data_IF_140625320277
#
_entry.id   IF_140625320277
#
_cell.length_a   1.000
_cell.length_b   1.000
_cell.length_c   1.000
_cell.angle_alpha   90.00
_cell.angle_beta   90.00
_cell.angle_gamma   90.00
#
_symmetry.space_group_name_H-M   'P 1'
#
loop_
_entity.id
_entity.type
_entity.pdbx_description
1 polymer ?
#
# COMPACT_ATOMS: atom_id res chain seq x y z
N UNK A 1 28.28 36.79 32.38
CA UNK A 1 29.09 36.06 31.57
C UNK A 1 28.78 34.74 31.82
N UNK A 2 27.53 33.96 32.00
CA UNK A 2 27.54 32.54 32.55
C UNK A 2 27.86 31.25 30.87
N UNK A 3 29.04 31.20 30.82
CA UNK A 3 29.47 29.84 29.94
C UNK A 3 29.03 28.88 30.47
N UNK A 4 28.29 28.07 29.92
CA UNK A 4 26.64 26.57 29.57
C UNK A 4 27.87 25.95 29.21
N UNK A 5 28.88 25.45 30.04
CA UNK A 5 29.49 23.98 29.37
C UNK A 5 28.68 23.12 29.02
N UNK A 6 28.61 22.92 27.62
CA UNK A 6 28.14 21.25 26.99
C UNK A 6 28.58 20.01 27.04
N UNK A 7 28.62 19.71 28.21
CA UNK A 7 29.28 18.57 28.28
C UNK A 7 28.54 17.62 26.92
N UNK A 8 29.34 17.88 26.23
CA UNK A 8 29.44 16.88 25.13
C UNK A 8 29.77 14.83 26.03
N UNK A 9 28.88 14.31 26.17
CA UNK A 9 28.76 13.13 26.58
C UNK A 9 29.01 12.19 25.67
N UNK A 10 30.68 11.67 24.99
CA UNK A 10 30.86 10.57 24.28
C UNK A 10 30.10 9.31 25.11
N UNK A 11 28.92 9.23 24.62
CA UNK A 11 28.58 7.89 24.27
C UNK A 11 28.81 6.87 23.74
N UNK A 12 30.03 6.08 23.77
CA UNK A 12 30.59 5.08 22.69
C UNK A 12 28.48 4.76 22.36
N UNK A 13 28.67 4.70 20.92
CA UNK A 13 27.52 3.85 20.19
C UNK A 13 27.41 2.28 20.58
N UNK A 14 26.74 1.93 20.76
CA UNK A 14 26.53 0.39 21.35
C UNK A 14 26.46 -0.10 19.36
N UNK A 15 27.17 -1.12 19.19
CA UNK A 15 27.24 -2.08 18.28
C UNK A 15 25.72 -3.28 18.26
N UNK A 16 25.77 -3.77 17.56
CA UNK A 16 25.05 -5.15 17.38
C UNK A 16 25.73 -5.91 18.25
N UNK A 17 27.15 -6.27 18.08
CA UNK A 17 27.67 -7.24 18.47
C UNK A 17 28.13 -6.92 20.12
N UNK A 18 27.65 -5.85 20.47
CA UNK A 18 27.90 -5.34 21.61
C UNK A 18 27.12 -5.78 22.74
N UNK A 19 25.55 -5.04 21.65
CA UNK A 19 24.08 -5.59 22.32
C UNK A 19 23.91 -7.26 22.58
N UNK A 20 24.58 -7.73 21.33
CA UNK A 20 24.38 -9.57 21.65
C UNK A 20 25.59 -9.80 22.98
N UNK A 21 26.84 -9.68 22.66
CA UNK A 21 27.03 -9.86 24.19
C UNK A 21 26.78 -9.15 25.14
N UNK A 22 26.29 -8.40 25.95
CA UNK A 22 25.42 -8.16 26.69
C UNK A 22 24.31 -8.95 27.27
N UNK A 23 23.76 -9.46 25.88
CA UNK A 23 22.71 -9.94 26.12
C UNK A 23 22.83 -11.66 26.79
N UNK A 24 24.18 -11.75 25.61
CA UNK A 24 24.79 -13.62 26.10
C UNK A 24 25.54 -13.73 27.64
N UNK A 25 25.70 -12.48 28.14
CA UNK A 25 26.33 -12.31 29.29
C UNK A 25 25.29 -12.63 30.46
N UNK A 26 24.02 -11.95 30.13
CA UNK A 26 22.75 -12.56 31.38
C UNK A 26 22.24 -13.81 31.00
N UNK A 27 22.61 -14.49 29.98
CA UNK A 27 21.88 -15.73 29.49
C UNK A 27 21.05 -16.20 27.87
N UNK A 28 21.01 -14.90 27.79
CA UNK A 28 19.96 -14.91 26.41
C UNK A 28 20.74 -15.20 25.46
N UNK A 29 20.18 -15.19 23.96
CA UNK A 29 20.52 -14.81 22.75
C UNK A 29 19.72 -14.14 22.14
N UNK A 30 20.63 -12.88 20.88
CA UNK A 30 20.02 -12.08 20.57
C UNK A 30 20.12 -12.69 18.74
N UNK A 31 18.70 -12.19 17.62
CA UNK A 31 18.94 -12.91 16.46
C UNK A 31 18.36 -11.87 15.95
N UNK A 32 18.83 -11.40 14.60
CA UNK A 32 18.51 -10.60 13.54
C UNK A 32 17.46 -11.43 13.25
N UNK A 33 16.11 -11.17 12.97
CA UNK A 33 14.74 -11.90 12.41
C UNK A 33 13.99 -11.42 11.37
N UNK A 34 13.16 -12.01 10.66
CA UNK A 34 12.11 -11.22 9.45
C UNK A 34 12.63 -10.51 8.46
N UNK A 35 12.21 -9.63 8.09
CA UNK A 35 12.55 -8.50 6.75
C UNK A 35 13.81 -8.03 6.41
N UNK A 36 14.74 -8.15 7.40
CA UNK A 36 16.48 -7.79 7.50
C UNK A 36 16.48 -9.00 7.00
N UNK A 37 16.39 -10.46 7.43
CA UNK A 37 17.08 -11.42 7.41
C UNK A 37 17.06 -11.98 5.77
N UNK A 38 15.60 -11.83 5.51
CA UNK A 38 15.23 -11.68 3.93
C UNK A 38 15.77 -10.97 3.06
N UNK A 39 15.93 -9.84 3.50
CA UNK A 39 16.70 -8.76 2.63
C UNK A 39 18.07 -9.02 2.42
N UNK A 40 18.71 -9.17 3.31
CA UNK A 40 19.92 -9.88 3.07
C UNK A 40 20.27 -11.04 2.30
N UNK A 41 19.04 -12.11 2.59
CA UNK A 41 19.94 -13.31 1.63
C UNK A 41 19.18 -13.21 0.11
N UNK A 42 18.12 -11.52 0.01
CA UNK A 42 18.21 -11.68 -1.78
C UNK A 42 19.10 -10.51 -1.64
N UNK A 43 19.93 -9.71 -1.01
CA UNK A 43 21.46 -9.34 -1.58
C UNK A 43 20.50 -7.62 -1.89
N UNK A 44 19.32 -7.16 -0.73
CA UNK A 44 18.93 -6.07 -0.89
C UNK A 44 19.36 -5.26 0.52
N UNK A 45 19.12 -3.99 0.61
CA UNK A 45 19.34 -3.31 1.86
C UNK A 45 18.11 -3.01 2.58
N UNK A 46 18.40 -3.87 4.01
CA UNK A 46 17.19 -3.80 4.82
C UNK A 46 16.59 -2.26 5.11
N UNK A 47 15.43 -2.30 5.05
CA UNK A 47 14.51 -1.03 5.44
C UNK A 47 15.11 -0.57 7.02
N UNK A 48 14.28 -1.92 7.61
CA UNK A 48 13.95 -1.75 8.88
C UNK A 48 14.43 -2.77 9.76
N UNK A 49 15.53 -2.88 11.00
CA UNK A 49 16.03 -4.12 11.74
C UNK A 49 15.24 -4.76 12.67
N UNK A 50 14.70 -5.92 12.64
CA UNK A 50 14.04 -6.45 13.86
C UNK A 50 14.70 -7.53 14.82
N UNK A 51 14.70 -7.37 15.49
CA UNK A 51 15.52 -8.01 16.92
C UNK A 51 14.47 -9.03 17.85
N UNK A 52 14.78 -10.55 17.99
CA UNK A 52 13.90 -11.16 19.27
C UNK A 52 15.00 -11.90 19.94
N UNK A 53 14.96 -11.45 21.34
CA UNK A 53 15.47 -12.03 22.41
C UNK A 53 15.21 -13.26 23.16
N UNK A 54 15.52 -14.16 22.94
CA UNK A 54 15.66 -15.50 23.67
C UNK A 54 16.34 -15.65 25.12
N UNK A 55 15.59 -16.62 25.52
CA UNK A 55 16.51 -17.33 27.04
C UNK A 55 16.81 -16.13 28.62
N UNK A 56 16.31 -15.02 28.11
CA UNK A 56 15.91 -14.39 29.60
C UNK A 56 14.55 -13.59 29.82
N UNK A 57 14.26 -13.20 30.91
CA UNK A 57 12.93 -12.63 31.75
C UNK A 57 13.11 -10.88 31.01
N UNK A 58 12.63 -10.41 31.31
CA UNK A 58 12.16 -8.41 31.14
C UNK A 58 12.94 -7.94 31.85
N UNK A 59 12.88 -9.05 33.32
CA UNK A 59 14.04 -7.83 34.40
C UNK A 59 15.16 -8.01 34.40
N UNK A 60 15.61 -8.86 33.74
CA UNK A 60 17.26 -9.45 33.23
C UNK A 60 17.62 -8.49 32.56
N UNK A 61 16.85 -8.68 31.34
CA UNK A 61 17.24 -7.39 30.02
C UNK A 61 16.67 -6.14 30.67
N UNK A 62 16.03 -5.47 31.54
CA UNK A 62 15.75 -3.73 32.01
C UNK A 62 17.10 -3.84 33.39
N UNK A 63 17.94 -4.87 33.96
CA UNK A 63 19.07 -4.71 34.53
C UNK A 63 20.16 -4.46 33.37
N UNK A 64 20.29 -4.57 32.86
CA UNK A 64 21.26 -4.23 31.76
C UNK A 64 20.95 -3.30 30.51
N UNK A 65 19.66 -3.12 30.32
CA UNK A 65 19.43 -1.73 29.19
C UNK A 65 18.49 -1.01 29.97
N UNK A 66 18.79 0.65 29.65
CA UNK A 66 17.80 1.41 29.81
C UNK A 66 16.81 1.97 28.57
N UNK A 67 15.68 1.27 28.40
CA UNK A 67 15.02 1.46 27.25
C UNK A 67 13.74 1.89 27.14
N UNK A 68 12.66 2.65 26.44
CA UNK A 68 11.40 2.88 26.26
C UNK A 68 10.85 1.07 26.04
N UNK A 69 9.85 1.13 26.78
CA UNK A 69 9.05 -0.01 26.19
C UNK A 69 7.82 0.35 25.39
N UNK A 70 7.14 -0.19 24.51
CA UNK A 70 6.33 0.39 23.74
C UNK A 70 5.55 -1.29 23.54
N UNK A 71 4.34 -0.18 23.53
CA UNK A 71 2.83 -1.79 23.67
C UNK A 71 2.28 -2.30 24.84
N UNK A 72 1.15 -2.36 25.28
CA UNK A 72 0.97 -2.50 26.11
C UNK A 72 0.56 -4.03 26.51
N UNK A 73 0.33 -4.98 25.56
CA UNK A 73 0.04 -6.37 25.47
C UNK A 73 1.07 -6.71 25.45
N UNK A 74 2.03 -6.42 25.03
CA UNK A 74 3.60 -7.64 24.63
C UNK A 74 4.67 -6.71 24.85
N UNK A 75 6.18 -6.61 25.36
CA UNK A 75 7.47 -6.08 25.55
C UNK A 75 8.25 -6.05 24.05
N UNK A 76 7.92 -5.04 23.53
CA UNK A 76 8.83 -4.38 22.42
C UNK A 76 9.68 -2.99 23.48
N UNK A 77 11.25 -2.87 23.34
CA UNK A 77 12.10 -1.94 23.55
C UNK A 77 12.41 -1.79 22.16
N UNK A 78 12.19 -0.03 22.62
CA UNK A 78 13.09 0.94 21.42
C UNK A 78 14.87 1.21 22.28
N UNK A 79 15.55 0.67 21.15
CA UNK A 79 16.96 0.83 21.59
C UNK A 79 17.60 1.61 20.81
N UNK A 80 18.80 2.91 20.71
CA UNK A 80 19.71 3.25 19.82
C UNK A 80 20.78 2.13 19.99
N UNK A 81 21.46 1.66 18.44
CA UNK A 81 21.78 0.92 18.06
C UNK A 81 22.10 1.39 16.64
N UNK A 82 23.74 1.27 16.61
CA UNK A 82 24.10 2.11 15.46
C UNK A 82 23.96 3.60 14.99
N UNK A 83 23.37 4.27 15.60
CA UNK A 83 22.78 5.35 14.84
C UNK A 83 21.35 5.45 14.88
N UNK A 84 20.65 3.82 14.69
CA UNK A 84 19.39 3.27 14.55
C UNK A 84 18.96 3.33 15.59
N UNK A 85 17.45 3.48 16.03
CA UNK A 85 16.40 3.04 16.57
C UNK A 85 15.71 1.76 15.94
N UNK A 86 16.11 0.69 17.20
CA UNK A 86 16.10 -0.51 16.87
C UNK A 86 14.91 -1.16 17.75
N UNK A 87 13.90 -1.97 17.28
CA UNK A 87 12.81 -2.70 18.22
C UNK A 87 13.56 -3.99 18.60
N UNK A 88 13.27 -4.34 19.83
CA UNK A 88 13.92 -5.51 20.23
C UNK A 88 12.71 -6.15 20.71
N UNK A 89 12.10 -7.39 20.69
CA UNK A 89 10.80 -7.87 21.27
C UNK A 89 11.34 -9.45 21.95
N UNK A 90 10.58 -9.67 22.44
CA UNK A 90 11.31 -11.47 23.68
C UNK A 90 10.74 -12.31 22.46
N UNK A 91 11.00 -13.91 21.94
CA UNK A 91 10.24 -14.62 21.78
C UNK A 91 9.03 -14.73 22.31
N UNK A 92 8.17 -15.20 22.02
CA UNK A 92 6.86 -15.25 22.06
C UNK A 92 5.85 -16.48 21.20
N UNK A 93 5.13 -17.29 22.27
CA UNK A 93 4.07 -18.00 21.42
C UNK A 93 2.44 -17.24 21.54
N UNK A 94 1.62 -17.28 20.00
CA UNK A 94 0.84 -16.40 20.41
C UNK A 94 -0.69 -17.76 20.44
N UNK A 95 -1.43 -17.94 21.12
CA UNK A 95 -2.48 -18.64 21.08
C UNK A 95 -3.87 -17.79 20.91
N UNK A 96 -4.78 -18.06 19.85
CA UNK A 96 -6.18 -17.72 19.75
C UNK A 96 -7.17 -18.16 20.94
N UNK A 97 -7.61 -17.06 21.34
CA UNK A 97 -8.81 -17.47 22.84
C UNK A 97 -10.11 -16.95 22.57
N UNK A 98 -10.33 -16.06 21.60
CA UNK A 98 -11.51 -15.60 21.20
C UNK A 98 -11.30 -14.91 19.52
N UNK A 99 -12.24 -14.48 18.81
CA UNK A 99 -12.55 -13.93 17.45
C UNK A 99 -12.06 -12.66 17.15
N UNK A 100 -11.16 -12.24 16.19
CA UNK A 100 -10.64 -10.76 16.19
C UNK A 100 -9.38 -10.72 16.72
N UNK A 101 -9.03 -9.57 15.73
CA UNK A 101 -7.79 -9.12 16.13
C UNK A 101 -6.98 -8.91 17.78
N UNK A 102 -7.91 -9.24 18.61
CA UNK A 102 -7.45 -9.21 20.35
C UNK A 102 -7.69 -10.27 20.81
N UNK A 103 -8.19 -10.80 20.36
CA UNK A 103 -8.47 -12.85 21.11
C UNK A 103 -7.15 -13.48 20.99
N UNK A 104 -6.00 -12.99 20.78
CA UNK A 104 -4.66 -13.94 21.18
C UNK A 104 -3.97 -13.14 22.13
N UNK A 105 -3.40 -14.56 23.46
CA UNK A 105 -2.71 -14.84 24.63
C UNK A 105 -1.50 -14.63 24.08
N UNK A 106 -0.70 -13.65 24.49
CA UNK A 106 0.74 -13.80 23.90
C UNK A 106 1.36 -14.20 25.21
N UNK A 107 2.05 -15.21 25.49
CA UNK A 107 2.71 -16.10 26.27
C UNK A 107 4.54 -15.57 25.53
N UNK A 108 5.32 -15.02 26.64
CA UNK A 108 6.57 -14.98 26.39
C UNK A 108 7.66 -15.34 27.75
N UNK A 109 8.20 -15.86 27.88
CA UNK A 109 8.99 -16.78 28.58
C UNK A 109 10.34 -17.04 28.24
N UNK A 110 11.50 -16.96 29.08
CA UNK A 110 12.78 -17.49 28.60
C UNK A 110 12.58 -18.99 28.02
N UNK A 111 11.74 -19.88 28.07
CA UNK A 111 11.63 -21.23 27.55
C UNK A 111 11.17 -20.94 26.17
N UNK A 112 10.48 -20.18 26.20
CA UNK A 112 10.54 -19.94 24.46
C UNK A 112 11.20 -19.93 23.33
N UNK A 113 11.56 -21.06 22.45
CA UNK A 113 12.43 -20.99 21.48
C UNK A 113 12.39 -20.15 20.55
N UNK A 114 13.55 -19.49 19.52
CA UNK A 114 13.04 -18.85 18.12
C UNK A 114 12.74 -19.91 17.02
N UNK A 115 12.30 -20.90 16.91
CA UNK A 115 11.90 -21.87 16.37
C UNK A 115 10.63 -21.59 16.63
N UNK A 116 9.78 -22.02 17.79
CA UNK A 116 8.60 -21.62 18.58
C UNK A 116 8.07 -19.83 17.80
N UNK A 117 8.67 -18.86 18.11
CA UNK A 117 8.78 -18.06 17.75
C UNK A 117 8.49 -17.27 15.91
N UNK A 118 9.16 -18.28 15.30
CA UNK A 118 9.24 -18.41 13.57
C UNK A 118 8.18 -19.00 12.80
N UNK A 119 7.78 -20.07 14.07
CA UNK A 119 6.32 -20.68 13.41
C UNK A 119 5.37 -19.99 13.43
N UNK A 120 5.17 -18.71 14.45
CA UNK A 120 3.91 -17.88 14.00
C UNK A 120 4.09 -17.16 13.00
N UNK A 121 5.00 -16.75 12.32
CA UNK A 121 5.01 -15.87 11.22
C UNK A 121 4.21 -16.02 10.02
N UNK A 122 3.67 -15.27 9.45
CA UNK A 122 2.96 -14.62 7.83
C UNK A 122 3.62 -16.52 6.91
N UNK A 123 4.76 -15.49 6.57
CA UNK A 123 5.84 -16.73 5.40
C UNK A 123 6.53 -17.02 5.75
N UNK A 124 7.38 -18.12 5.17
CA UNK A 124 8.19 -18.63 5.36
C UNK A 124 9.77 -18.05 4.91
N UNK A 125 9.69 -17.29 4.05
CA UNK A 125 10.50 -16.24 3.64
C UNK A 125 11.02 -14.98 4.84
N UNK A 126 10.15 -15.04 5.89
CA UNK A 126 10.15 -13.95 7.00
C UNK A 126 9.89 -14.59 8.31
N UNK A 127 10.43 -16.12 8.28
CA UNK A 127 10.57 -17.12 9.16
C UNK A 127 12.12 -17.30 9.20
N UNK A 128 12.76 -16.73 9.35
CA UNK A 128 14.45 -17.15 9.16
C UNK A 128 15.22 -15.97 10.02
N UNK A 129 15.76 -16.46 10.95
CA UNK A 129 16.87 -15.71 11.76
C UNK A 129 18.08 -15.60 11.61
N UNK A 130 19.17 -15.04 12.15
CA UNK A 130 20.14 -14.77 11.99
C UNK A 130 20.75 -14.94 13.40
N UNK A 131 21.89 -15.60 13.87
CA UNK A 131 22.55 -15.02 15.62
C UNK A 131 22.95 -13.59 14.89
N UNK A 132 23.28 -12.84 15.97
CA UNK A 132 24.04 -11.78 16.02
C UNK A 132 25.59 -12.25 16.28
N UNK A 133 26.00 -13.08 17.44
CA UNK A 133 27.04 -13.02 17.62
C UNK A 133 28.01 -14.37 16.63
N UNK A 134 27.27 -15.38 16.52
CA UNK A 134 27.89 -16.06 15.56
C UNK A 134 27.09 -16.20 13.72
N UNK A 135 26.62 -15.27 13.51
CA UNK A 135 26.73 -15.57 12.35
C UNK A 135 25.71 -16.54 11.55
N UNK A 136 25.19 -17.43 12.50
CA UNK A 136 24.47 -18.61 12.19
C UNK A 136 23.00 -18.49 11.64
N UNK A 137 22.80 -18.93 10.45
CA UNK A 137 21.15 -18.77 10.08
C UNK A 137 20.53 -20.34 10.56
N UNK A 138 19.49 -19.70 10.83
CA UNK A 138 18.16 -20.91 11.29
C UNK A 138 17.15 -20.69 10.64
N UNK A 139 17.10 -21.66 9.87
CA UNK A 139 15.70 -21.83 8.53
C UNK A 139 15.23 -22.92 8.87
N UNK A 140 14.32 -23.07 9.47
CA UNK A 140 13.45 -24.54 9.82
C UNK A 140 12.45 -24.52 8.98
N UNK A 141 12.11 -23.47 8.32
CA UNK A 141 11.02 -23.18 7.15
C UNK A 141 11.54 -23.65 5.37
N UNK A 142 12.47 -23.69 5.53
CA UNK A 142 12.84 -23.37 3.94
C UNK A 142 12.68 -22.30 3.36
N UNK A 143 12.75 -21.35 4.16
CA UNK A 143 12.03 -19.93 3.55
C UNK A 143 13.23 -19.17 2.73
N UNK A 144 15.18 -19.78 2.85
CA UNK A 144 15.57 -19.59 2.16
C UNK A 144 15.77 -20.43 0.35
N UNK A 145 15.10 -21.51 0.58
CA UNK A 145 14.60 -22.31 -0.57
C UNK A 145 13.59 -21.59 -1.68
N UNK A 146 12.42 -21.08 -0.44
CA UNK A 146 11.01 -20.52 -1.19
C UNK A 146 11.56 -19.22 -1.86
N UNK A 147 12.36 -18.54 -1.06
CA UNK A 147 13.07 -17.24 -1.85
C UNK A 147 14.00 -17.61 -3.09
N UNK A 148 14.88 -18.78 -2.93
CA UNK A 148 15.21 -19.09 -4.70
C UNK A 148 14.77 -19.39 -5.51
N UNK A 149 13.62 -20.13 -5.49
CA UNK A 149 12.21 -20.59 -6.17
C UNK A 149 11.47 -19.75 -6.44
N UNK A 150 11.69 -18.61 -5.80
CA UNK A 150 10.37 -17.30 -6.33
C UNK A 150 9.06 -17.96 -5.82
N UNK A 151 9.02 -18.24 -4.52
CA UNK A 151 7.68 -18.69 -3.94
C UNK A 151 7.17 -17.83 -2.63
N UNK A 152 6.30 -17.61 -2.54
CA UNK A 152 5.49 -17.57 -0.96
C UNK A 152 4.58 -18.32 -0.59
N UNK A 153 5.05 -19.21 0.85
CA UNK A 153 4.52 -19.67 1.31
C UNK A 153 4.16 -19.46 2.90
N UNK A 154 2.91 -19.86 3.40
CA UNK A 154 2.66 -19.79 5.02
C UNK A 154 3.23 -20.75 5.41
N UNK A 155 4.05 -20.10 6.60
CA UNK A 155 4.77 -20.61 7.60
C UNK A 155 4.37 -22.09 7.92
N UNK A 156 2.92 -21.84 8.46
CA UNK A 156 2.48 -23.01 9.63
C UNK A 156 0.90 -22.92 9.39
N UNK A 157 -0.20 -23.60 9.84
CA UNK A 157 -1.24 -23.12 10.17
C UNK A 157 -1.71 -22.36 11.13
N UNK A 158 -0.64 -21.76 11.55
CA UNK A 158 -0.92 -20.79 12.38
C UNK A 158 -1.27 -19.49 11.43
N UNK A 159 -1.00 -19.85 10.47
CA UNK A 159 -1.61 -18.77 9.48
C UNK A 159 -2.93 -18.06 9.46
N UNK A 160 -3.76 -18.84 9.80
CA UNK A 160 -5.40 -18.68 10.26
C UNK A 160 -5.68 -17.36 11.25
N UNK A 161 -4.64 -17.16 11.92
CA UNK A 161 -4.84 -16.81 13.11
C UNK A 161 -4.87 -15.07 12.95
N UNK A 162 -4.33 -14.85 12.09
CA UNK A 162 -4.69 -13.03 11.96
C UNK A 162 -4.83 -13.33 9.97
N UNK A 163 -6.14 -13.26 9.82
CA UNK A 163 -6.34 -12.51 8.76
C UNK A 163 -5.93 -11.72 7.55
N UNK A 164 -5.46 -10.79 8.49
CA UNK A 164 -4.46 -9.65 7.66
C UNK A 164 -3.18 -10.41 6.90
N UNK A 165 -2.93 -11.60 7.56
CA UNK A 165 -1.86 -12.37 6.96
C UNK A 165 -2.24 -12.67 5.32
N UNK A 166 -3.68 -12.85 4.68
CA UNK A 166 -4.15 -12.77 3.51
C UNK A 166 -3.58 -11.22 2.93
N UNK A 167 -4.26 -10.46 3.02
CA UNK A 167 -3.84 -8.86 2.43
C UNK A 167 -2.05 -9.05 2.14
N UNK A 168 -1.38 -9.87 4.04
CA UNK A 168 0.40 -9.34 3.59
C UNK A 168 0.88 -10.30 2.50
N UNK A 169 0.37 -11.64 2.26
CA UNK A 169 0.80 -12.28 1.24
C UNK A 169 0.44 -11.97 -0.07
N UNK A 170 -0.78 -11.43 -0.14
CA UNK A 170 -1.07 -10.45 -1.28
C UNK A 170 -0.11 -9.60 -1.90
N UNK A 171 0.31 -8.51 -0.75
CA UNK A 171 0.99 -7.44 -0.89
C UNK A 171 2.62 -8.23 -1.34
N UNK A 172 3.34 -9.27 -0.81
CA UNK A 172 4.27 -9.41 -1.05
C UNK A 172 4.57 -9.89 -2.27
N UNK A 173 3.93 -10.65 -2.57
CA UNK A 173 3.48 -11.27 -3.94
C UNK A 173 3.88 -9.98 -4.70
N UNK A 174 3.28 -8.90 -5.05
CA UNK A 174 3.22 -7.68 -6.22
C UNK A 174 4.23 -7.09 -5.63
N UNK A 175 5.07 -7.30 -4.35
CA UNK A 175 6.25 -6.75 -3.99
C UNK A 175 7.57 -7.08 -4.93
N UNK A 176 7.43 -9.04 -4.62
CA UNK A 176 8.82 -9.23 -5.18
C UNK A 176 8.35 -10.15 -5.98
N UNK A 177 7.28 -9.88 -6.89
CA UNK A 177 6.75 -10.57 -8.10
C UNK A 177 6.85 -11.93 -8.15
N UNK A 178 6.58 -12.17 -6.57
CA UNK A 178 6.76 -13.86 -6.21
C UNK A 178 5.43 -14.63 -6.57
N UNK A 179 5.37 -16.20 -7.00
CA UNK A 179 4.18 -17.12 -6.98
C UNK A 179 4.06 -17.28 -5.42
N UNK A 180 2.68 -17.33 -5.32
CA UNK A 180 1.84 -17.79 -4.28
C UNK A 180 1.79 -19.40 -4.23
N UNK A 181 2.37 -20.06 -3.43
CA UNK A 181 1.41 -21.32 -3.56
C UNK A 181 0.35 -21.87 -2.98
N UNK A 182 0.56 -23.12 -3.41
CA UNK A 182 -1.30 -23.09 -3.78
C UNK A 182 -2.13 -23.32 -2.68
N UNK A 183 -1.17 -24.34 -1.44
CA UNK A 183 -1.79 -24.48 -0.35
C UNK A 183 -1.89 -23.15 0.90
N UNK A 184 -1.09 -22.03 0.42
CA UNK A 184 -1.17 -21.28 0.94
C UNK A 184 -2.66 -20.14 0.52
N UNK A 185 -2.61 -20.20 -0.68
CA UNK A 185 -4.22 -19.82 -1.32
C UNK A 185 -5.12 -20.42 -0.82
N UNK A 186 -5.53 -21.99 -0.93
CA UNK A 186 -6.14 -22.50 0.43
C UNK A 186 -6.21 -21.82 1.74
N UNK A 187 -5.03 -22.16 2.71
CA UNK A 187 -5.36 -21.47 3.94
C UNK A 187 -5.63 -19.44 3.69
N UNK A 188 -5.33 -19.20 2.76
CA UNK A 188 -5.82 -17.48 2.54
C UNK A 188 -7.26 -17.50 2.42
N UNK A 189 -7.78 -18.46 1.36
CA UNK A 189 -9.47 -18.82 1.24
C UNK A 189 -10.41 -18.86 2.26
N UNK A 190 -9.63 -20.01 3.42
CA UNK A 190 -10.31 -20.06 4.68
C UNK A 190 -10.25 -19.23 5.91
N UNK A 191 -9.69 -17.82 5.36
CA UNK A 191 -9.60 -16.68 6.33
C UNK A 191 -10.92 -15.80 6.27
N UNK A 192 -11.56 -15.86 5.12
CA UNK A 192 -12.41 -15.03 4.06
C UNK A 192 -13.75 -14.56 4.96
N UNK A 193 -13.65 -15.11 6.19
CA UNK A 193 -15.22 -14.75 7.00
C UNK A 193 -13.89 -13.88 7.69
N UNK A 194 -12.99 -14.13 8.56
CA UNK A 194 -12.45 -13.33 9.16
C UNK A 194 -12.10 -12.24 8.84
N UNK A 195 -11.37 -11.88 7.55
CA UNK A 195 -11.45 -11.17 6.35
C UNK A 195 -12.22 -9.71 7.03
N UNK A 196 -13.44 -10.43 7.20
CA UNK A 196 -14.74 -9.19 7.54
C UNK A 196 -14.67 -8.46 8.62
N UNK A 197 -13.64 -8.85 9.65
CA UNK A 197 -13.50 -8.21 11.46
C UNK A 197 -12.32 -7.37 11.47
N UNK A 198 -11.40 -7.37 9.86
CA UNK A 198 -10.08 -6.83 10.11
C UNK A 198 -10.74 -4.90 10.15
N UNK A 199 -9.94 -3.77 10.81
CA UNK A 199 -10.08 -2.70 10.68
C UNK A 199 -9.96 -2.51 9.62
N UNK A 200 -10.50 -1.12 8.88
CA UNK A 200 -10.10 -0.77 7.37
C UNK A 200 -8.62 -0.35 7.36
N UNK A 201 -8.88 0.63 8.84
CA UNK A 201 -7.20 1.42 8.52
C UNK A 201 -6.04 0.37 7.94
N UNK A 202 -6.24 -1.00 8.62
CA UNK A 202 -4.78 -1.96 8.70
C UNK A 202 -5.08 -2.68 6.83
N UNK A 203 -6.05 -2.81 6.40
CA UNK A 203 -6.84 -2.58 5.24
C UNK A 203 -6.04 -1.29 4.31
N UNK A 204 -6.38 -0.85 4.34
CA UNK A 204 -5.84 0.87 3.75
C UNK A 204 -4.34 0.88 3.69
N UNK A 205 -3.55 0.48 5.14
CA UNK A 205 -2.00 0.50 5.15
C UNK A 205 -1.44 -0.96 4.19
N UNK A 206 -2.00 -1.95 3.60
CA UNK A 206 -2.01 -3.00 2.61
C UNK A 206 -1.81 -2.62 1.48
N UNK A 207 -2.90 -1.76 1.30
CA UNK A 207 -3.49 -1.15 -0.33
C UNK A 207 -2.05 -0.51 -0.76
N UNK A 208 -1.86 1.03 0.27
CA UNK A 208 -0.93 1.58 -0.29
C UNK A 208 0.16 1.12 -0.07
N UNK A 209 0.90 0.12 0.47
CA UNK A 209 2.18 -0.75 0.15
C UNK A 209 1.83 -1.30 -0.97
N UNK A 210 0.92 -2.49 -1.11
CA UNK A 210 0.52 -3.04 -2.17
C UNK A 210 0.69 -1.91 -3.93
N UNK A 211 0.29 -0.54 -4.06
CA UNK A 211 -0.13 0.51 -4.58
C UNK A 211 1.48 1.39 -5.35
N UNK A 212 1.99 0.80 -4.10
CA UNK A 212 3.34 1.71 -4.29
C UNK A 212 4.86 0.64 -5.04
N UNK A 213 4.27 -0.97 -5.15
CA UNK A 213 4.82 -1.91 -5.73
C UNK A 213 4.98 -1.77 -7.62
N UNK A 214 6.14 -2.48 -7.87
CA UNK A 214 6.20 -1.98 -9.86
C UNK A 214 5.05 -2.75 -10.57
N UNK A 215 4.36 -3.91 -9.64
CA UNK A 215 3.39 -4.58 -9.89
C UNK A 215 1.97 -4.70 -9.47
N UNK A 216 1.18 -3.42 -9.19
CA UNK A 216 0.21 -3.59 -8.10
C UNK A 216 -0.86 -4.54 -8.35
N UNK A 217 -1.59 -4.87 -9.75
CA UNK A 217 -2.42 -5.90 -10.35
C UNK A 217 -2.58 -7.08 -9.53
N UNK A 218 -0.58 -7.94 -9.04
CA UNK A 218 -0.41 -8.84 -8.42
C UNK A 218 -1.46 -8.55 -7.09
N UNK A 219 -1.57 -7.73 -6.42
CA UNK A 219 -2.54 -7.88 -5.46
C UNK A 219 -3.32 -8.36 -5.49
N UNK A 220 -4.54 -7.70 -6.17
CA UNK A 220 -5.80 -7.99 -6.42
C UNK A 220 -5.91 -9.20 -7.17
N UNK A 221 -4.63 -9.64 -8.12
CA UNK A 221 -5.40 -10.92 -8.71
C UNK A 221 -4.67 -12.62 -7.68
N UNK A 222 -3.80 -12.09 -6.71
CA UNK A 222 -3.45 -13.20 -5.46
C UNK A 222 -5.14 -13.16 -4.83
N UNK A 223 -5.54 -11.74 -4.45
CA UNK A 223 -6.95 -11.91 -3.68
C UNK A 223 -7.99 -12.27 -4.71
N UNK A 224 -8.05 -12.25 -5.50
CA UNK A 224 -9.07 -12.82 -6.90
C UNK A 224 -8.84 -14.52 -6.44
N UNK A 225 -7.67 -14.80 -6.70
CA UNK A 225 -7.18 -17.02 -6.87
C UNK A 225 -7.96 -17.23 -5.91
N UNK A 226 -7.81 -15.84 -4.33
CA UNK A 226 -7.78 -16.60 -3.17
C UNK A 226 -9.32 -16.24 -2.72
N UNK A 227 -10.34 -16.10 -3.08
CA UNK A 227 -11.59 -15.55 -3.37
C UNK A 227 -11.63 -14.69 -1.79
N UNK A 228 -10.49 -13.62 -1.86
CA UNK A 228 -11.04 -12.84 -1.15
C UNK A 228 -11.17 -11.71 -1.57
N UNK A 229 -11.50 -11.02 -2.70
CA UNK A 229 -11.39 -9.69 -3.60
C UNK A 229 -12.72 -8.94 -3.02
N UNK A 230 -13.93 -9.76 -3.15
CA UNK A 230 -15.15 -9.62 -2.95
C UNK A 230 -15.65 -8.87 -1.33
N UNK A 231 -14.53 -9.71 -0.66
CA UNK A 231 -14.76 -9.02 0.70
C UNK A 231 -14.15 -7.98 1.38
N UNK A 232 -12.90 -7.75 0.43
CA UNK A 232 -12.28 -6.94 1.05
C UNK A 232 -12.07 -5.59 -0.06
N UNK A 233 -12.36 -5.69 -1.09
CA UNK A 233 -12.56 -4.40 -2.03
C UNK A 233 -13.75 -5.12 -3.15
N UNK A 234 -14.96 -4.86 -2.67
CA UNK A 234 -16.18 -5.33 -3.26
C UNK A 234 -16.45 -4.83 -4.58
N UNK A 235 -16.17 -3.51 -4.86
CA UNK A 235 -16.24 -2.60 -5.66
C UNK A 235 -15.10 -3.31 -6.81
N UNK A 236 -13.81 -3.57 -6.72
CA UNK A 236 -12.84 -3.89 -7.82
C UNK A 236 -13.83 -5.12 -8.08
N UNK A 237 -14.17 -6.13 -7.26
CA UNK A 237 -14.68 -7.09 -7.83
C UNK A 237 -15.87 -7.32 -8.64
N UNK A 238 -16.63 -6.56 -8.61
CA UNK A 238 -17.83 -6.19 -9.43
C UNK A 238 -17.57 -5.79 -10.85
N UNK A 239 -16.04 -5.58 -11.15
CA UNK A 239 -15.60 -5.25 -12.72
C UNK A 239 -15.59 -6.85 -13.05
N UNK A 240 -15.12 -7.85 -12.41
CA UNK A 240 -14.60 -9.24 -13.14
C UNK A 240 -16.43 -9.27 -13.49
N UNK A 241 -16.44 -10.12 -14.92
CA UNK A 241 -17.21 -10.37 -15.99
C UNK A 241 -18.19 -8.91 -16.30
N UNK A 242 -17.57 -7.76 -16.20
CA UNK A 242 -17.95 -7.02 -16.91
C UNK A 242 -17.50 -6.43 -18.13
N UNK A 243 -18.43 -7.44 -19.23
CA UNK A 243 -17.79 -7.69 -20.69
C UNK A 243 -17.83 -6.11 -21.60
N UNK A 244 -16.82 -5.67 -21.84
CA UNK A 244 -16.81 -4.22 -22.93
C UNK A 244 -16.75 -4.75 -24.49
N UNK A 245 -16.78 -3.97 -25.28
CA UNK A 245 -16.77 -3.88 -26.98
C UNK A 245 -15.31 -4.75 -27.21
N UNK A 246 -14.79 -6.39 -27.62
CA UNK A 246 -13.65 -6.01 -28.00
C UNK A 246 -12.90 -5.53 -29.19
N UNK A 247 -13.88 -5.21 -29.95
CA UNK A 247 -12.93 -4.01 -30.88
C UNK A 247 -11.89 -3.01 -30.19
N UNK A 248 -12.53 -2.55 -28.60
CA UNK A 248 -12.11 -1.54 -28.31
C UNK A 248 -10.91 -1.92 -26.98
N UNK A 249 -11.33 -3.52 -26.69
CA UNK A 249 -10.86 -4.02 -25.52
C UNK A 249 -10.46 -5.42 -25.59
N UNK A 250 -9.59 -5.98 -26.48
CA UNK A 250 -9.24 -7.34 -26.31
C UNK A 250 -9.07 -8.03 -24.93
N UNK A 251 -8.34 -7.17 -24.52
CA UNK A 251 -8.16 -7.96 -22.61
C UNK A 251 -9.14 -8.23 -22.02
N UNK A 252 -10.62 -8.25 -22.95
CA UNK A 252 -12.03 -8.95 -22.19
C UNK A 252 -12.72 -7.73 -21.23
N UNK A 253 -12.52 -8.19 -20.01
CA UNK A 253 -13.73 -7.57 -18.78
C UNK A 253 -13.14 -6.35 -18.50
N UNK A 254 -13.71 -5.38 -17.73
CA UNK A 254 -13.28 -4.61 -17.12
C UNK A 254 -12.36 -4.39 -15.90
N UNK A 255 -12.36 -5.68 -15.19
CA UNK A 255 -11.46 -6.08 -14.41
C UNK A 255 -9.98 -6.27 -14.78
N UNK A 256 -9.78 -6.69 -15.99
CA UNK A 256 -8.70 -7.50 -16.67
C UNK A 256 -8.44 -5.53 -17.16
N UNK A 257 -8.93 -4.85 -17.45
CA UNK A 257 -8.51 -3.72 -18.76
C UNK A 257 -7.99 -2.76 -17.15
N UNK A 258 -8.76 -2.39 -15.68
CA UNK A 258 -8.26 -2.09 -14.59
C UNK A 258 -6.75 -2.72 -14.25
N UNK A 259 -6.78 -3.42 -14.28
CA UNK A 259 -5.67 -3.91 -13.89
C UNK A 259 -4.41 -3.64 -14.87
N UNK A 260 -4.59 -3.77 -16.01
CA UNK A 260 -3.24 -3.46 -17.35
C UNK A 260 -3.39 -1.70 -16.92
N UNK A 261 -3.96 -0.78 -17.09
CA UNK A 261 -3.73 0.32 -17.09
C UNK A 261 -3.20 0.37 -15.60
N UNK A 262 -3.39 0.23 -14.41
CA UNK A 262 -2.84 -0.02 -13.17
C UNK A 262 -1.59 0.02 -12.95
N UNK A 263 -0.69 -0.95 -14.04
CA UNK A 263 0.63 -1.70 -13.79
C UNK A 263 1.13 -0.31 -15.14
N UNK A 264 -0.15 -0.14 -15.90
CA UNK A 264 0.76 0.75 -17.26
C UNK A 264 1.20 2.04 -16.28
N UNK A 265 0.34 2.78 -15.28
CA UNK A 265 0.36 4.11 -14.97
C UNK A 265 1.67 3.44 -13.66
N UNK A 266 1.40 2.52 -13.13
CA UNK A 266 2.96 2.18 -12.03
C UNK A 266 4.67 2.40 -12.90
N UNK A 267 4.29 1.54 -14.10
CA UNK A 267 5.68 2.02 -14.67
C UNK A 267 6.23 3.72 -14.55
N UNK A 268 5.06 4.23 -14.65
CA UNK A 268 5.83 5.52 -15.43
C UNK A 268 5.38 6.85 -14.07
N UNK A 269 4.87 6.34 -12.91
CA UNK A 269 5.06 7.19 -11.51
C UNK A 269 4.93 6.14 -10.00
N UNK A 270 5.25 6.88 -9.29
CA UNK A 270 5.35 6.40 -7.88
C UNK A 270 4.36 6.61 -7.50
N UNK A 271 3.83 8.11 -7.58
CA UNK A 271 2.48 8.46 -6.67
C UNK A 271 1.55 7.60 -6.40
N UNK A 272 0.92 6.69 -5.51
CA UNK A 272 0.15 6.02 -5.18
C UNK A 272 -1.43 6.66 -5.11
N UNK A 273 -1.87 8.20 -5.17
CA UNK A 273 -3.03 8.56 -5.79
C UNK A 273 -3.38 8.36 -6.76
N UNK A 274 -2.48 8.78 -8.24
CA UNK A 274 -2.59 8.58 -9.06
C UNK A 274 -2.62 7.24 -9.53
N UNK A 275 -2.04 6.25 -8.94
CA UNK A 275 -2.08 4.51 -9.68
C UNK A 275 -3.41 4.43 -9.09
N UNK A 276 -4.22 4.83 -7.82
CA UNK A 276 -5.00 4.32 -7.34
C UNK A 276 -6.18 5.11 -8.33
N UNK A 277 -5.97 6.30 -8.72
CA UNK A 277 -7.27 6.67 -9.53
C UNK A 277 -6.90 6.17 -11.01
N UNK A 278 -5.57 5.40 -11.30
CA UNK A 278 -6.00 4.41 -12.69
C UNK A 278 -6.70 3.23 -12.11
N UNK A 279 -6.83 2.60 -10.58
CA UNK A 279 -7.40 1.12 -10.49
C UNK A 279 -8.73 1.69 -10.68
N UNK A 280 -9.16 2.70 -10.05
CA UNK A 280 -10.77 3.21 -10.22
C UNK A 280 -11.10 4.01 -11.15
N UNK A 281 -10.81 4.52 -12.34
CA UNK A 281 -11.43 5.08 -13.25
C UNK A 281 -12.46 4.47 -14.07
N UNK A 282 -12.65 3.48 -14.00
CA UNK A 282 -13.79 2.79 -14.48
C UNK A 282 -14.70 1.49 -13.28
N UNK A 283 -14.28 2.40 -12.43
CA UNK A 283 -14.96 1.36 -10.92
C UNK A 283 -16.30 1.37 -11.22
N UNK A 284 -17.11 2.14 -11.90
CA UNK A 284 -18.30 2.41 -12.13
C UNK A 284 -19.23 1.70 -13.32
N UNK A 285 -18.00 0.75 -14.25
CA UNK A 285 -18.64 -0.29 -15.22
C UNK A 285 -18.93 -0.99 -14.29
N UNK A 286 -18.72 -1.70 -12.95
CA UNK A 286 -18.93 -2.75 -11.95
C UNK A 286 -20.88 -2.32 -11.61
N UNK A 287 -21.28 -1.37 -11.53
CA UNK A 287 -22.84 -1.43 -11.79
C UNK A 287 -23.87 -1.06 -12.75
N UNK A 288 -22.95 -1.90 -13.76
CA UNK A 288 -23.97 -1.99 -14.70
C UNK A 288 -24.60 -3.24 -14.60
N UNK A 289 -25.96 -3.26 -15.28
CA UNK A 289 -26.92 -4.63 -14.88
C UNK A 289 -26.57 -5.36 -15.84
N UNK A 290 -26.34 -6.63 -16.03
CA UNK A 290 -26.12 -7.55 -17.11
C UNK A 290 -26.71 -7.57 -18.69
N UNK A 291 -27.74 -7.33 -18.66
CA UNK A 291 -28.81 -6.93 -19.44
C UNK A 291 -28.11 -5.76 -20.41
N UNK A 292 -27.82 -4.78 -19.71
CA UNK A 292 -26.77 -3.42 -20.98
C UNK A 292 -25.92 -3.99 -21.53
N UNK A 293 -24.81 -5.15 -20.66
CA UNK A 293 -23.93 -5.49 -21.55
C UNK A 293 -23.15 -5.57 -22.92
N UNK A 294 -22.23 -5.21 -23.84
CA UNK A 294 -21.30 -5.17 -23.32
C UNK A 294 -21.36 -3.02 -23.09
N UNK A 295 -22.61 -3.05 -22.89
CA UNK A 295 -22.39 -0.92 -22.55
C UNK A 295 -22.45 -0.20 -21.61
N UNK A 296 -21.92 0.66 -21.17
CA UNK A 296 -21.69 0.85 -19.92
C UNK A 296 -22.38 2.49 -19.41
N UNK A 297 -23.56 2.36 -19.56
CA UNK A 297 -24.28 3.67 -19.34
C UNK A 297 -23.67 4.75 -18.38
N UNK A 298 -23.13 5.48 -18.13
CA UNK A 298 -23.33 6.26 -17.33
C UNK A 298 -22.14 5.83 -16.29
N UNK A 299 -21.17 4.94 -16.58
CA UNK A 299 -20.41 4.57 -15.38
C UNK A 299 -19.52 5.53 -15.19
N UNK A 300 -19.05 6.71 -15.75
CA UNK A 300 -18.11 7.71 -15.53
C UNK A 300 -19.15 8.23 -14.15
N UNK A 301 -20.11 9.06 -14.45
CA UNK A 301 -20.88 9.62 -13.13
C UNK A 301 -21.37 8.55 -11.96
N UNK A 302 -21.92 7.52 -12.41
CA UNK A 302 -21.61 5.94 -11.59
C UNK A 302 -20.30 6.25 -10.48
N UNK A 303 -19.78 6.39 -11.25
CA UNK A 303 -17.92 5.65 -10.72
C UNK A 303 -17.72 6.78 -9.74
N UNK A 304 -17.61 7.79 -10.66
CA UNK A 304 -17.61 9.62 -9.71
C UNK A 304 -18.19 9.22 -8.36
N UNK A 305 -19.15 9.11 -7.90
CA UNK A 305 -20.33 9.08 -6.90
C UNK A 305 -19.77 8.27 -6.01
N UNK A 306 -19.61 6.64 -6.66
CA UNK A 306 -19.03 5.53 -5.88
C UNK A 306 -17.62 5.92 -5.01
N UNK A 307 -16.99 6.34 -5.85
CA UNK A 307 -15.41 6.42 -5.13
C UNK A 307 -16.07 7.86 -4.07
N UNK A 308 -16.40 9.03 -4.25
CA UNK A 308 -17.21 10.03 -3.09
C UNK A 308 -17.73 9.15 -2.32
N UNK A 309 -17.98 8.16 -2.14
CA UNK A 309 -18.81 7.68 -1.02
C UNK A 309 -17.80 6.50 -0.21
N UNK A 310 -16.56 6.19 -1.09
CA UNK A 310 -15.41 5.49 -0.07
C UNK A 310 -15.25 6.06 1.35
N UNK A 311 -15.04 4.79 1.91
CA UNK A 311 -14.76 5.16 3.67
C UNK A 311 -13.52 6.79 4.12
N UNK A 312 -14.04 7.24 5.05
CA UNK A 312 -12.78 8.11 5.24
C UNK A 312 -11.49 7.63 5.48
N UNK A 313 -11.12 6.94 5.30
CA UNK A 313 -9.84 6.23 6.02
C UNK A 313 -9.19 6.37 4.12
N UNK A 314 -9.39 6.46 2.98
CA UNK A 314 -9.37 6.97 1.58
C UNK A 314 -9.24 8.15 1.80
N UNK A 315 -8.16 8.35 1.70
CA UNK A 315 -7.53 9.96 1.93
C UNK A 315 -8.41 11.15 1.21
N UNK A 316 -8.33 12.34 1.45
CA UNK A 316 -8.95 12.92 0.55
C UNK A 316 -8.52 13.38 -0.67
N UNK A 317 -7.25 13.65 -1.16
CA UNK A 317 -6.81 13.74 -1.97
C UNK A 317 -6.75 12.73 -3.29
N UNK A 318 -6.42 11.29 -2.48
CA UNK A 318 -6.52 10.21 -3.56
C UNK A 318 -8.29 10.19 -4.02
N UNK A 319 -9.44 10.43 -3.24
CA UNK A 319 -10.86 10.32 -3.87
C UNK A 319 -10.73 11.51 -4.40
N UNK A 320 -10.15 12.72 -4.39
CA UNK A 320 -10.60 13.44 -5.45
C UNK A 320 -10.10 13.09 -6.81
N UNK A 321 -9.18 13.19 -6.37
CA UNK A 321 -8.12 12.87 -7.80
C UNK A 321 -9.03 11.11 -9.03
N UNK A 322 -9.19 10.30 -8.45
CA UNK A 322 -10.01 9.54 -8.72
C UNK A 322 -11.22 9.75 -9.16
N UNK A 323 -11.98 10.22 -8.20
CA UNK A 323 -13.49 11.18 -8.76
C UNK A 323 -13.27 11.72 -9.77
N UNK A 324 -12.21 12.94 -10.16
CA UNK A 324 -12.41 13.81 -11.36
C UNK A 324 -11.71 12.54 -12.57
N UNK A 325 -10.98 11.85 -12.60
CA UNK A 325 -10.57 11.38 -13.48
C UNK A 325 -11.90 10.05 -13.69
N UNK A 326 -12.42 9.31 -12.93
CA UNK A 326 -13.70 8.76 -13.37
C UNK A 326 -14.59 9.19 -14.11
N UNK A 327 -14.82 10.84 -13.90
CA UNK A 327 -15.75 11.58 -14.32
C UNK A 327 -15.36 12.50 -16.13
N UNK A 328 -14.03 11.91 -15.66
CA UNK A 328 -13.77 12.85 -17.20
C UNK A 328 -12.85 12.19 -18.36
N UNK A 329 -12.40 10.52 -17.85
CA UNK A 329 -11.58 10.22 -19.04
C UNK A 329 -12.39 9.89 -20.54
N UNK A 330 -13.40 9.28 -20.60
CA UNK A 330 -14.18 9.45 -21.94
C UNK A 330 -14.54 10.79 -22.33
N UNK A 331 -14.98 11.52 -21.65
CA UNK A 331 -15.55 12.56 -22.01
C UNK A 331 -14.91 13.79 -22.37
N UNK A 332 -13.19 13.60 -21.82
CA UNK A 332 -12.26 14.79 -22.09
C UNK A 332 -11.78 14.74 -23.41
N UNK A 333 -11.52 13.44 -24.72
CA UNK A 333 -11.66 13.29 -26.13
C UNK A 333 -12.62 13.71 -27.11
N UNK A 334 -13.98 13.87 -26.21
CA UNK A 334 -14.73 14.28 -27.09
C UNK A 334 -15.33 15.85 -26.93
N UNK A 335 -14.41 16.57 -25.69
CA UNK A 335 -14.81 18.01 -25.63
C UNK A 335 -14.54 18.85 -26.50
N UNK A 336 -15.43 19.73 -27.24
CA UNK A 336 -15.35 20.49 -28.38
C UNK A 336 -15.86 21.87 -27.83
N UNK A 337 -16.99 22.00 -26.89
CA UNK A 337 -16.99 23.60 -26.21
C UNK A 337 -16.30 23.95 -24.96
N UNK A 338 -15.99 25.10 -25.53
CA UNK A 338 -14.83 25.69 -24.43
C UNK A 338 -15.55 26.58 -23.38
N UNK A 339 -16.85 26.43 -23.16
CA UNK A 339 -17.49 26.80 -21.92
C UNK A 339 -17.20 25.32 -20.67
N UNK A 340 -17.51 24.24 -21.53
CA UNK A 340 -17.15 23.02 -20.91
C UNK A 340 -15.62 23.03 -20.61
N UNK A 341 -14.49 23.23 -20.92
CA UNK A 341 -13.40 22.65 -20.91
C UNK A 341 -13.00 23.56 -19.71
N UNK A 342 -12.88 25.15 -19.79
CA UNK A 342 -12.86 25.85 -18.95
C UNK A 342 -13.83 25.61 -17.87
N UNK A 343 -14.84 24.91 -17.59
CA UNK A 343 -15.22 24.60 -15.98
C UNK A 343 -14.36 23.55 -15.65
N UNK A 344 -14.49 22.42 -16.50
CA UNK A 344 -13.63 21.43 -16.30
C UNK A 344 -11.88 22.00 -15.55
N UNK A 345 -11.46 22.49 -16.40
CA UNK A 345 -10.15 23.34 -16.19
C UNK A 345 -10.30 23.70 -14.36
N UNK A 346 -11.23 24.57 -14.12
CA UNK A 346 -11.32 25.56 -12.88
C UNK A 346 -11.68 24.21 -12.21
N UNK A 347 -12.39 23.08 -12.17
CA UNK A 347 -12.50 22.34 -11.05
C UNK A 347 -11.11 21.71 -10.82
N UNK A 348 -10.18 21.66 -11.92
CA UNK A 348 -9.24 21.12 -11.65
C UNK A 348 -7.86 21.90 -10.67
N UNK A 349 -7.80 23.28 -11.60
CA UNK A 349 -7.28 24.27 -10.41
C UNK A 349 -7.55 24.35 -8.90
N UNK A 350 -9.33 24.40 -9.00
CA UNK A 350 -9.59 24.19 -7.95
C UNK A 350 -9.44 23.08 -6.47
N UNK A 351 -9.18 21.89 -7.10
CA UNK A 351 -8.60 20.87 -6.52
C UNK A 351 -6.52 20.41 -6.65
N UNK A 352 -6.70 21.21 -6.96
CA UNK A 352 -5.02 21.30 -7.25
C UNK A 352 -4.75 20.16 -7.45
N UNK A 353 -5.45 19.28 -8.77
CA UNK A 353 -5.40 17.96 -9.75
C UNK A 353 -4.21 18.51 -10.69
N UNK A 354 -2.96 17.84 -10.89
CA UNK A 354 -2.27 18.06 -11.82
C UNK A 354 -2.41 17.94 -13.36
N UNK A 355 -2.20 18.18 -14.07
CA UNK A 355 -2.31 17.79 -15.84
C UNK A 355 -1.71 16.70 -15.63
N UNK A 356 -0.07 16.29 -15.69
CA UNK A 356 0.46 15.28 -15.59
C UNK A 356 -0.23 13.81 -15.13
N UNK A 357 -0.67 14.08 -14.08
CA UNK A 357 -1.03 12.93 -13.35
C UNK A 357 -2.72 12.65 -13.90
N UNK A 358 -3.51 13.65 -14.62
CA UNK A 358 -4.28 12.77 -15.37
C UNK A 358 -4.11 12.32 -16.97
N UNK A 359 -2.99 12.97 -17.24
CA UNK A 359 -2.50 12.61 -18.33
C UNK A 359 -1.77 11.31 -18.61
N UNK A 360 -0.99 11.19 -17.40
CA UNK A 360 -0.42 9.47 -17.48
C UNK A 360 -1.67 8.19 -17.27
N UNK A 361 -2.65 9.01 -16.74
CA UNK A 361 -3.90 7.95 -17.13
C UNK A 361 -4.53 7.80 -18.19
N UNK A 362 -4.58 8.60 -18.85
CA UNK A 362 -5.31 9.39 -19.80
C UNK A 362 -4.25 8.23 -21.31
N UNK A 363 -3.31 8.14 -20.58
CA UNK A 363 -2.42 7.56 -21.94
C UNK A 363 -1.78 6.15 -21.48
N UNK A 364 -2.84 5.65 -20.56
CA UNK A 364 -2.36 3.85 -20.22
C UNK A 364 -3.90 3.79 -20.37
N UNK A 365 -4.67 4.64 -20.20
CA UNK A 365 -6.35 3.82 -20.72
C UNK A 365 -6.60 3.75 -22.38
N UNK A 366 -6.13 5.55 -23.10
CA UNK A 366 -6.42 5.68 -24.41
C UNK A 366 -5.56 5.68 -25.22
N UNK A 367 -4.11 5.15 -24.83
CA UNK A 367 -2.72 6.09 -25.70
C UNK A 367 -2.62 7.00 -26.17
N UNK A 368 -3.74 8.22 -26.01
CA UNK A 368 -3.85 9.34 -26.61
C UNK A 368 -3.85 10.42 -25.32
N UNK A 369 -4.23 11.67 -25.51
CA UNK A 369 -4.68 13.00 -24.92
C UNK A 369 -4.77 13.97 -25.61
N UNK A 370 -6.02 14.72 -25.70
CA UNK A 370 -5.90 15.97 -26.63
C UNK A 370 -5.27 17.04 -26.53
N UNK A 371 -4.94 17.48 -27.82
CA UNK A 371 -3.54 18.57 -27.81
C UNK A 371 -3.57 19.45 -27.18
N UNK A 372 -4.68 20.21 -26.84
CA UNK A 372 -4.85 20.78 -26.00
C UNK A 372 -5.16 20.85 -24.50
N UNK A 373 -5.38 19.40 -24.29
CA UNK A 373 -4.80 19.30 -22.35
C UNK A 373 -3.30 19.37 -21.99
N UNK A 374 -2.62 20.38 -21.63
CA UNK A 374 -1.45 20.81 -21.26
C UNK A 374 -0.97 22.01 -20.60
N UNK A 375 -0.19 21.93 -19.51
CA UNK A 375 0.08 22.66 -18.33
C UNK A 375 0.08 24.09 -18.97
N UNK A 376 1.08 24.27 -20.37
CA UNK A 376 0.93 25.89 -21.09
C UNK A 376 -0.53 26.32 -21.20
N UNK A 377 -1.53 25.16 -21.54
CA UNK A 377 -2.89 26.07 -22.13
C UNK A 377 -3.73 26.47 -20.60
N UNK A 378 -3.84 25.45 -19.27
CA UNK A 378 -3.66 26.07 -18.24
C UNK A 378 -3.32 27.46 -17.82
N UNK A 379 -1.73 27.35 -17.87
CA UNK A 379 -1.45 28.55 -17.60
C UNK A 379 -1.70 30.09 -18.77
N UNK A 380 -1.97 29.44 -19.56
CA UNK A 380 -2.51 30.81 -20.97
C UNK A 380 -4.08 31.56 -20.35
N UNK A 381 -5.06 30.17 -20.00
CA UNK A 381 -6.03 30.59 -19.74
C UNK A 381 -6.43 31.14 -18.71
N UNK A 382 -5.78 30.92 -17.31
CA UNK A 382 -5.68 31.38 -16.03
C UNK A 382 -4.80 32.67 -15.46
N UNK A 383 -4.33 33.19 -16.87
CA UNK A 383 -3.25 34.07 -16.37
C UNK A 383 -3.89 35.44 -16.45
N UNK A 384 -3.75 36.28 -15.51
CA UNK A 384 -3.81 37.25 -14.57
C UNK A 384 -4.80 38.52 -15.78
N UNK A 385 -6.37 38.50 -15.16
CA UNK A 385 -7.00 39.47 -15.96
C UNK A 385 -6.64 40.70 -15.29
N UNK A 386 -6.47 41.90 -15.98
CA UNK A 386 -7.29 43.13 -16.07
C UNK A 386 -8.47 43.24 -15.88
N UNK A 387 -9.37 43.91 -14.44
CA UNK A 387 -10.65 44.25 -14.19
C UNK A 387 -10.44 45.92 -14.13
N UNK A 388 -11.02 46.19 -15.07
CA UNK A 388 -11.31 47.63 -14.90
C UNK A 388 -12.53 48.10 -13.98
N UNK A 389 -12.56 49.24 -12.76
CA UNK A 389 -13.41 49.68 -12.31
C UNK A 389 -14.71 49.69 -12.36
N UNK A 390 -15.27 50.38 -14.07
CA UNK A 390 -16.44 49.85 -14.54
C UNK A 390 -17.08 48.51 -15.17
N UNK A 391 -16.52 47.82 -14.76
CA UNK A 391 -16.57 45.89 -15.15
C UNK A 391 -17.98 46.06 -14.53
N UNK A 392 -19.18 45.60 -15.15
CA UNK A 392 -19.77 45.15 -14.52
C UNK A 392 -19.91 43.60 -14.48
N UNK A 393 -20.50 43.11 -13.77
CA UNK A 393 -20.22 41.59 -13.51
C UNK A 393 -18.93 40.78 -13.64
N UNK A 394 -18.26 40.78 -12.81
CA UNK A 394 -17.20 40.60 -12.94
C UNK A 394 -16.84 39.42 -13.13
N UNK A 395 -17.50 38.59 -12.37
CA UNK A 395 -17.63 36.66 -12.55
C UNK A 395 -17.48 36.43 -13.75
N UNK A 396 -18.49 36.97 -14.68
CA UNK A 396 -19.40 36.62 -16.15
C UNK A 396 -18.09 36.77 -16.94
N UNK A 397 -17.76 38.44 -16.93
CA UNK A 397 -16.27 38.90 -17.71
C UNK A 397 -15.35 38.23 -17.50
N UNK A 398 -14.96 37.35 -16.37
CA UNK A 398 -13.54 36.60 -16.06
C UNK A 398 -13.74 35.21 -16.69
N UNK A 399 -14.70 34.87 -16.77
CA UNK A 399 -14.68 33.58 -17.24
C UNK A 399 -15.41 33.64 -18.87
N UNK A 400 -15.57 34.63 -19.56
CA UNK A 400 -15.66 35.18 -20.70
C UNK A 400 -14.30 34.96 -21.39
N UNK A 401 -13.76 35.56 -20.81
CA UNK A 401 -11.91 36.30 -21.21
C UNK A 401 -11.22 34.73 -20.85
N UNK A 402 -11.48 33.68 -19.87
CA UNK A 402 -10.96 32.37 -19.97
C UNK A 402 -11.52 31.78 -21.01
N UNK A 403 -13.06 32.09 -21.85
CA UNK A 403 -13.67 30.80 -22.74
C UNK A 403 -12.96 31.39 -23.91
N UNK A 404 -12.44 32.55 -24.29
CA UNK A 404 -12.27 33.33 -25.32
C UNK A 404 -10.54 32.83 -25.70
N UNK A 405 -9.50 33.26 -24.48
CA UNK A 405 -8.39 32.76 -24.49
C UNK A 405 -8.19 31.23 -24.72
N UNK A 406 -9.11 30.05 -24.37
CA UNK A 406 -8.85 28.74 -24.59
C UNK A 406 -9.21 28.84 -26.55
N UNK A 407 -10.63 29.59 -26.66
CA UNK A 407 -10.79 29.19 -28.19
C UNK A 407 -9.99 29.56 -29.06
N UNK A 408 -8.98 30.35 -28.73
CA UNK A 408 -7.70 30.75 -29.42
C UNK A 408 -6.36 30.17 -29.49
N UNK A 409 -6.37 28.51 -28.86
CA UNK A 409 -6.05 27.51 -28.39
C UNK A 409 -6.58 26.38 -29.59
N UNK A 410 -7.78 26.07 -29.38
CA UNK A 410 -8.56 25.10 -29.81
C UNK A 410 -8.53 25.45 -31.34
#
# INVERSE_FOLDING_TARGET
>A
MLRYKYKERWYSKMTFNEFANKIANIGGVAYFVGGCVRDEIMNTTPHDIDIVVCGITVDKFNSVFTAKQTGNAFPVFRLDIENQEIEVAFARIERKVSEGHNGFVMEFSPNVTIEEDLIRRDVTMNAIAKNILTGEILDPFNGIEDIRNYIIRATSNHFVEDALRVLRVARFAAEYNFIVDDNTIELMASCREELKHISFERVIIELKKALATDKPSVFFNVLKKANCLDVVFPEIYHLIGQTQPEQWHPEGDAYNHSMIVLDTVANNTKDINVRFAALYHDIGKGLTPKEELPKHYWHDVKGAKLIGNLPPQYETKMKSLASFVALIHMKIHTMKKANKIVDMLKIMRHKKISVDDVTVILLADHGSVPVWFTQDTINTVFAKITVHENTKNIPDFVRNEYIRRLKQIL
#
